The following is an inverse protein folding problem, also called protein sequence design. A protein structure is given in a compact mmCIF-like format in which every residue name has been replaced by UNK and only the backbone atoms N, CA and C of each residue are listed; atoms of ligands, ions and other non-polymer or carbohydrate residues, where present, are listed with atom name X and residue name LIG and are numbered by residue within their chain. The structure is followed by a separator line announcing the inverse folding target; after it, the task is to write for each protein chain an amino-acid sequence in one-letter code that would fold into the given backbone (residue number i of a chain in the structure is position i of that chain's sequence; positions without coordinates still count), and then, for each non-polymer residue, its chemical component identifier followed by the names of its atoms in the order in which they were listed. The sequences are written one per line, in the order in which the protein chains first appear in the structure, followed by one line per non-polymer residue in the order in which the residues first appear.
data_IF_986378621796
#
_entry.id   IF_986378621796
#
_cell.length_a   1.000
_cell.length_b   1.000
_cell.length_c   1.000
_cell.angle_alpha   90.00
_cell.angle_beta   90.00
_cell.angle_gamma   90.00
#
_symmetry.space_group_name_H-M   'P 1'
#
loop_
_entity.id
_entity.type
_entity.pdbx_description
1 polymer ?
#
# COMPACT_ATOMS: atom_id res chain seq x y z
N UNK A 1 -29.91 -3.13 0.85
CA UNK A 1 -29.69 -2.19 2.10
C UNK A 1 -28.06 -2.48 2.90
N UNK A 2 -28.07 -3.44 3.01
CA UNK A 2 -26.50 -4.00 4.12
C UNK A 2 -25.41 -3.68 3.14
N UNK A 3 -25.10 -3.59 2.20
CA UNK A 3 -24.24 -3.55 1.39
C UNK A 3 -24.07 -1.98 1.07
N UNK A 4 -25.35 -1.10 1.02
CA UNK A 4 -24.78 0.24 0.77
C UNK A 4 -24.67 0.70 2.36
N UNK A 5 -24.83 0.45 3.08
CA UNK A 5 -24.40 0.96 4.37
C UNK A 5 -23.15 0.35 4.62
N UNK A 6 -22.24 -0.75 4.26
CA UNK A 6 -21.39 -0.88 4.14
C UNK A 6 -20.05 -0.16 3.30
N UNK A 7 -20.94 0.23 2.20
CA UNK A 7 -19.89 1.38 1.40
C UNK A 7 -19.78 2.56 2.12
N UNK A 8 -20.86 3.07 2.57
CA UNK A 8 -20.72 4.63 3.18
C UNK A 8 -19.74 4.00 4.70
N UNK A 9 -20.09 3.19 5.40
CA UNK A 9 -19.00 3.40 6.48
C UNK A 9 -17.18 3.18 5.54
N UNK A 10 -16.75 2.36 4.86
CA UNK A 10 -15.83 1.91 3.69
C UNK A 10 -15.25 3.37 3.58
N UNK A 11 -16.17 4.35 3.08
CA UNK A 11 -16.31 5.66 2.53
C UNK A 11 -15.87 6.74 3.42
N UNK A 12 -16.17 6.62 4.62
CA UNK A 12 -15.75 7.64 5.75
C UNK A 12 -14.83 7.03 6.38
N UNK A 13 -14.20 6.01 6.69
CA UNK A 13 -13.22 5.11 7.34
C UNK A 13 -11.77 5.51 6.37
N UNK A 14 -12.12 5.64 4.89
CA UNK A 14 -11.07 5.55 4.24
C UNK A 14 -10.43 7.46 3.84
N UNK A 15 -12.10 8.46 4.22
CA UNK A 15 -11.77 9.82 3.79
C UNK A 15 -11.09 10.37 4.89
N UNK A 16 -10.99 9.84 6.30
CA UNK A 16 -10.74 10.28 7.43
C UNK A 16 -9.53 9.79 7.84
N UNK A 17 -8.78 8.95 6.65
CA UNK A 17 -7.03 8.71 6.22
C UNK A 17 -6.59 10.00 5.36
N UNK A 18 -7.32 10.85 5.12
CA UNK A 18 -6.80 12.21 4.05
C UNK A 18 -6.30 12.92 4.89
N UNK A 19 -5.19 14.16 4.33
CA UNK A 19 -4.92 15.06 5.16
C UNK A 19 -5.84 15.98 5.90
N UNK A 20 -5.25 16.77 6.85
CA UNK A 20 -6.84 17.43 7.05
C UNK A 20 -7.19 18.48 6.77
N UNK A 21 -6.58 19.02 5.90
CA UNK A 21 -6.70 20.04 4.68
C UNK A 21 -8.28 19.56 3.82
N UNK A 22 -8.26 18.22 3.14
CA UNK A 22 -9.18 17.75 2.55
C UNK A 22 -10.29 16.98 3.54
N UNK A 23 -10.01 16.51 4.39
CA UNK A 23 -11.00 15.18 5.47
C UNK A 23 -11.83 15.84 5.60
N UNK A 24 -12.13 17.11 5.89
CA UNK A 24 -13.33 17.76 6.18
C UNK A 24 -14.44 17.81 5.06
N UNK A 25 -13.74 18.52 4.16
CA UNK A 25 -15.23 18.59 2.84
C UNK A 25 -15.42 17.21 2.11
N UNK A 26 -14.32 16.28 2.41
CA UNK A 26 -14.82 14.92 1.93
C UNK A 26 -15.75 14.35 2.53
N UNK A 27 -15.38 15.12 3.49
CA UNK A 27 -16.76 13.76 4.69
C UNK A 27 -17.83 14.56 4.34
N UNK A 28 -18.11 15.70 3.88
CA UNK A 28 -19.44 16.26 3.92
C UNK A 28 -20.15 16.04 3.01
N UNK A 29 -19.00 15.93 1.60
CA UNK A 29 -19.61 15.89 0.48
C UNK A 29 -20.38 13.78 0.47
N UNK A 30 -19.28 13.35 1.04
CA UNK A 30 -19.99 11.94 1.24
C UNK A 30 -21.55 11.86 1.83
N UNK A 31 -21.48 12.69 2.90
CA UNK A 31 -22.95 12.88 4.00
C UNK A 31 -23.98 13.73 2.68
N UNK A 32 -23.63 14.49 2.57
CA UNK A 32 -24.74 15.39 1.46
C UNK A 32 -25.36 14.14 0.59
N UNK A 33 -24.42 13.84 -0.53
CA UNK A 33 -24.42 13.00 -1.19
C UNK A 33 -25.76 11.38 -0.95
N UNK A 34 -25.15 11.14 -0.10
CA UNK A 34 -25.97 9.51 0.70
C UNK A 34 -27.13 9.83 1.32
N UNK A 35 -27.04 11.55 1.84
CA UNK A 35 -28.65 11.84 2.31
C UNK A 35 -29.50 12.52 1.10
N UNK A 36 -28.97 13.06 0.16
CA UNK A 36 -29.63 12.99 -0.82
C UNK A 36 -30.73 12.35 -1.82
N UNK A 37 -29.48 11.05 -2.00
CA UNK A 37 -30.13 10.02 -2.35
C UNK A 37 -31.11 9.08 -1.36
N UNK A 38 -31.03 9.22 -0.27
CA UNK A 38 -31.63 8.52 0.84
C UNK A 38 -33.18 7.95 0.66
N UNK A 39 -33.93 8.97 -0.10
CA UNK A 39 -35.55 8.69 -0.36
C UNK A 39 -35.42 7.75 -1.90
N UNK A 40 -34.59 7.32 -2.91
CA UNK A 40 -34.20 7.16 -3.94
C UNK A 40 -35.10 5.36 -3.81
N UNK A 41 -36.51 5.12 -3.95
CA UNK A 41 -36.36 3.34 -4.48
C UNK A 41 -36.70 3.29 -5.84
N UNK A 42 -35.99 3.51 -6.81
CA UNK A 42 -35.76 2.65 -8.43
C UNK A 42 -34.84 1.85 -7.85
N UNK A 43 -34.80 0.43 -8.27
CA UNK A 43 -33.42 -0.28 -8.18
C UNK A 43 -32.29 0.20 -9.38
N UNK A 44 -32.94 0.26 -10.68
CA UNK A 44 -31.57 0.50 -11.18
C UNK A 44 -30.78 1.96 -11.74
N UNK A 45 -31.53 2.89 -10.66
CA UNK A 45 -30.31 4.15 -10.29
C UNK A 45 -29.78 3.84 -8.76
N UNK A 46 -30.23 3.11 -7.96
CA UNK A 46 -29.39 2.70 -7.30
C UNK A 46 -28.44 1.72 -7.37
N UNK A 47 -28.20 0.43 -7.99
CA UNK A 47 -27.06 0.13 -8.60
C UNK A 47 -25.75 0.82 -9.61
N UNK A 48 -26.71 1.77 -10.07
CA UNK A 48 -25.84 3.18 -10.70
C UNK A 48 -25.15 4.03 -9.46
N UNK A 49 -25.38 4.21 -8.66
CA UNK A 49 -24.85 5.30 -7.61
C UNK A 49 -23.95 4.23 -6.37
N UNK A 50 -24.56 2.87 -6.18
CA UNK A 50 -23.26 2.21 -5.59
C UNK A 50 -21.84 1.90 -7.01
N UNK A 51 -22.47 1.33 -7.90
CA UNK A 51 -20.91 1.72 -9.05
C UNK A 51 -20.31 3.04 -9.02
N UNK A 52 -21.01 3.98 -9.06
CA UNK A 52 -20.22 5.21 -8.64
C UNK A 52 -19.83 5.49 -7.43
N UNK A 53 -20.22 5.27 -6.38
CA UNK A 53 -19.44 4.70 -4.83
C UNK A 53 -18.45 3.87 -4.84
N UNK A 54 -18.24 2.90 -5.62
CA UNK A 54 -17.60 1.88 -5.66
C UNK A 54 -16.07 2.61 -6.54
N UNK A 55 -16.01 2.80 -7.09
CA UNK A 55 -15.59 3.60 -8.43
C UNK A 55 -14.78 4.44 -7.35
N UNK A 56 -15.25 5.74 -6.64
CA UNK A 56 -15.10 6.30 -5.59
C UNK A 56 -14.11 5.89 -4.74
N UNK A 57 -14.41 4.68 -4.01
CA UNK A 57 -13.52 3.92 -3.21
C UNK A 57 -12.60 3.70 -3.48
N UNK A 58 -12.33 3.30 -4.77
CA UNK A 58 -11.54 2.71 -5.65
C UNK A 58 -10.37 3.40 -5.74
N UNK A 59 -10.56 4.56 -6.16
CA UNK A 59 -9.80 5.92 -6.45
C UNK A 59 -9.19 6.50 -4.84
N UNK A 60 -10.40 6.76 -4.03
CA UNK A 60 -9.80 7.29 -2.79
C UNK A 60 -8.76 5.83 -2.16
N UNK A 61 -8.63 4.52 -2.51
CA UNK A 61 -7.90 3.99 -1.61
C UNK A 61 -6.84 4.26 -2.48
N UNK A 62 -6.80 4.15 -3.48
CA UNK A 62 -5.24 4.73 -4.58
C UNK A 62 -4.56 6.16 -3.87
N UNK A 63 -5.61 7.17 -3.72
CA UNK A 63 -4.97 8.30 -3.58
C UNK A 63 -4.44 8.63 -2.04
N UNK A 64 -4.54 7.62 -1.15
CA UNK A 64 -5.15 7.50 0.13
C UNK A 64 -4.10 6.91 0.72
N UNK A 65 -2.34 6.72 1.18
CA UNK A 65 -1.55 5.80 1.40
C UNK A 65 -2.30 5.61 2.76
N UNK A 66 -2.61 3.65 2.61
CA UNK A 66 -3.06 2.94 3.91
C UNK A 66 -1.48 3.46 4.73
N UNK A 67 -2.18 3.84 6.08
CA UNK A 67 -1.50 3.62 7.49
C UNK A 67 -0.69 2.05 7.41
N UNK A 68 0.75 1.53 7.31
CA UNK A 68 0.78 0.54 7.53
C UNK A 68 0.19 0.41 9.66
N UNK A 69 -0.33 -0.81 9.60
CA UNK A 69 -0.52 -1.22 11.15
C UNK A 69 1.43 -1.44 11.31
N UNK A 70 1.71 -1.54 12.38
CA UNK A 70 2.89 -1.21 13.31
C UNK A 70 3.08 -2.94 13.11
N UNK A 71 2.32 -3.66 12.66
CA UNK A 71 2.54 -4.88 11.97
C UNK A 71 3.30 -5.25 10.31
N UNK A 72 2.96 -4.21 9.71
CA UNK A 72 2.96 -4.37 8.33
C UNK A 72 4.27 -3.31 8.13
N UNK A 73 4.16 -2.07 8.88
CA UNK A 73 5.87 -1.72 8.19
C UNK A 73 6.73 -2.48 8.41
N UNK A 74 6.75 -3.40 8.98
CA UNK A 74 8.37 -4.29 8.79
C UNK A 74 8.19 -5.99 8.27
N UNK A 75 7.02 -5.64 6.76
CA UNK A 75 6.92 -7.07 6.38
C UNK A 75 7.61 -7.23 5.61
N UNK A 76 9.20 -7.78 4.97
CA UNK A 76 9.61 -7.37 3.73
C UNK A 76 9.38 -8.92 3.21
N UNK A 77 8.57 -9.34 2.15
CA UNK A 77 8.16 -10.56 1.64
C UNK A 77 9.92 -10.79 0.90
N UNK A 78 10.39 -11.91 1.23
CA UNK A 78 11.79 -12.41 -0.01
C UNK A 78 11.60 -14.08 0.09
N UNK A 79 12.45 -14.37 -1.21
CA UNK A 79 11.79 -16.17 -1.78
C UNK A 79 13.35 -16.72 -1.31
N UNK A 80 12.54 -17.39 -0.69
CA UNK A 80 14.14 -18.71 -0.45
C UNK A 80 14.80 -19.15 -1.60
N UNK A 81 15.89 -20.61 -0.96
CA UNK A 81 16.27 -21.38 -2.05
C UNK A 81 15.32 -21.98 -3.18
N UNK A 82 14.28 -22.32 -2.46
CA UNK A 82 13.22 -23.63 -2.79
C UNK A 82 11.67 -22.54 -3.54
N UNK A 83 12.05 -21.48 -3.51
CA UNK A 83 10.88 -20.65 -4.17
C UNK A 83 10.06 -20.38 -3.07
N UNK A 84 9.58 -20.15 -1.82
CA UNK A 84 9.03 -19.96 -1.10
C UNK A 84 9.14 -18.71 -0.77
N UNK A 85 7.94 -17.81 -0.38
CA UNK A 85 8.25 -16.68 -0.16
C UNK A 85 7.77 -16.54 1.61
N UNK A 86 9.15 -16.57 2.38
CA UNK A 86 9.31 -16.16 4.12
C UNK A 86 9.01 -14.83 4.51
N UNK A 87 7.81 -14.45 5.50
CA UNK A 87 7.86 -13.12 5.71
C UNK A 87 9.01 -12.77 7.14
N UNK A 88 9.74 -12.09 6.84
CA UNK A 88 11.19 -11.91 7.87
C UNK A 88 10.44 -10.69 8.20
N UNK A 89 11.10 -10.46 9.78
CA UNK A 89 10.47 -9.80 10.67
C UNK A 89 12.36 -8.73 11.17
N UNK A 90 12.31 -7.55 10.68
CA UNK A 90 13.59 -6.18 10.91
C UNK A 90 14.70 -6.71 11.69
N UNK A 91 15.17 -7.60 12.23
CA UNK A 91 16.15 -8.12 13.52
C UNK A 91 17.00 -9.21 12.50
N UNK A 92 16.51 -10.06 12.06
CA UNK A 92 17.35 -10.76 11.58
C UNK A 92 18.14 -11.08 9.86
N UNK A 93 18.78 -9.32 9.53
CA UNK A 93 18.72 -9.19 7.98
C UNK A 93 19.83 -9.02 8.12
N UNK A 94 20.96 -9.26 8.53
CA UNK A 94 21.91 -9.23 8.71
C UNK A 94 23.21 -10.71 8.54
N UNK A 95 22.08 -11.98 9.31
CA UNK A 95 22.76 -13.15 8.68
C UNK A 95 22.19 -14.51 7.70
N UNK A 96 20.94 -13.87 7.29
CA UNK A 96 20.74 -14.78 6.47
C UNK A 96 20.95 -14.83 5.00
N UNK A 97 21.27 -15.98 4.71
CA UNK A 97 21.78 -16.31 3.02
C UNK A 97 20.91 -16.04 2.31
N UNK A 98 21.18 -15.20 1.36
CA UNK A 98 20.48 -15.17 0.08
C UNK A 98 20.68 -16.33 -0.94
N UNK A 99 18.85 -16.68 -1.46
CA UNK A 99 19.27 -18.00 -2.29
C UNK A 99 20.13 -17.42 -3.71
N UNK A 100 20.84 -16.27 -4.11
CA UNK A 100 21.34 -16.45 -5.38
C UNK A 100 22.81 -16.41 -4.32
N UNK A 101 23.33 -17.65 -4.23
CA UNK A 101 24.72 -17.85 -4.41
C UNK A 101 25.33 -17.92 -2.62
N UNK A 102 24.41 -18.20 -1.90
CA UNK A 102 24.86 -18.26 -0.44
C UNK A 102 25.54 -17.22 0.29
N UNK A 103 25.50 -15.78 -0.25
CA UNK A 103 26.55 -14.93 -0.11
C UNK A 103 25.68 -13.93 0.65
N UNK A 104 26.09 -12.96 1.77
CA UNK A 104 25.22 -11.86 2.78
C UNK A 104 25.23 -10.81 1.96
N UNK A 105 23.46 -10.34 2.66
CA UNK A 105 23.28 -9.17 1.82
C UNK A 105 24.56 -8.14 1.80
N UNK A 106 25.33 -7.74 2.86
CA UNK A 106 26.31 -6.85 2.67
C UNK A 106 27.30 -6.86 1.14
N UNK A 107 27.36 -8.21 1.24
CA UNK A 107 28.68 -8.86 0.10
C UNK A 107 27.54 -8.35 -1.41
N UNK A 108 26.56 -8.49 -1.52
CA UNK A 108 25.79 -8.31 -2.68
C UNK A 108 25.68 -6.84 -3.00
N UNK A 109 25.30 -5.89 -1.98
CA UNK A 109 25.32 -4.27 -2.05
C UNK A 109 27.06 -3.76 -2.26
N UNK A 110 27.60 -4.44 -1.76
CA UNK A 110 29.27 -3.99 -2.43
C UNK A 110 29.88 -4.65 -3.56
N UNK A 111 29.10 -5.58 -4.23
CA UNK A 111 29.57 -5.89 -5.58
C UNK A 111 28.57 -4.99 -6.51
N UNK A 112 27.53 -4.59 -6.22
CA UNK A 112 26.51 -3.88 -7.04
C UNK A 112 27.07 -2.39 -7.12
N UNK A 113 27.49 -2.19 -5.82
CA UNK A 113 27.91 -0.96 -5.90
C UNK A 113 29.42 -0.44 -6.74
N UNK A 114 30.23 -1.89 -6.63
CA UNK A 114 31.28 -1.83 -7.68
C UNK A 114 31.17 -2.12 -8.86
N UNK A 115 29.96 -2.72 -9.59
CA UNK A 115 30.00 -2.80 -11.18
C UNK A 115 28.78 -1.51 -11.49
N UNK A 116 28.20 -0.19 -10.58
CA UNK A 116 27.66 0.75 -10.81
C UNK A 116 28.88 1.70 -11.24
N UNK A 117 30.10 1.56 -10.10
CA UNK A 117 31.21 2.46 -10.28
C UNK A 117 31.82 1.97 -11.59
N UNK A 118 31.70 1.22 -12.12
CA UNK A 118 32.35 0.24 -13.47
C UNK A 118 31.60 0.92 -14.65
N UNK A 119 30.41 1.15 -14.77
CA UNK A 119 29.83 1.60 -15.25
C UNK A 119 29.82 2.88 -15.61
N UNK A 120 30.17 3.68 -14.51
CA UNK A 120 30.33 5.32 -14.49
C UNK A 120 31.70 5.58 -14.36
N UNK A 121 33.00 4.41 -14.60
CA UNK A 121 34.05 5.35 -14.66
C UNK A 121 34.89 5.34 -13.22
N UNK A 122 34.57 5.44 -12.41
CA UNK A 122 34.70 5.28 -11.17
C UNK A 122 35.44 4.43 -10.09
N UNK A 123 36.27 5.01 -9.49
CA UNK A 123 37.95 4.11 -8.72
C UNK A 123 37.09 2.96 -8.14
N UNK A 124 37.34 2.23 -7.91
CA UNK A 124 37.27 0.93 -6.82
C UNK A 124 37.50 1.45 -5.11
N UNK A 125 36.66 0.90 -4.69
CA UNK A 125 35.93 1.26 -3.03
C UNK A 125 36.20 0.75 -2.18
N UNK A 126 37.33 0.11 -2.10
CA UNK A 126 38.19 -0.40 -0.81
C UNK A 126 37.01 -1.00 0.85
N UNK A 127 36.94 -2.23 1.32
CA UNK A 127 35.53 -2.56 2.28
C UNK A 127 36.44 -2.06 3.09
N UNK A 128 35.81 -1.35 4.01
CA UNK A 128 36.76 -0.72 5.33
C UNK A 128 36.03 -1.69 6.15
#
# INVERSE_FOLDING_TARGET
MAQVRFLYKELIRTARLLPEAKRIPALQEIRTKFREHAGETDAAKIEEMKHDAESRLKFLKMVTPRRPSKEAENKVYRVDEKGEIVEGHGVCANDARLSHFGMVTDEMRFINEQQMRRMHYLPYKKRI
#
